data_IF_416156836434
#
_entry.id   IF_416156836434
#
_cell.length_a   1.000
_cell.length_b   1.000
_cell.length_c   1.000
_cell.angle_alpha   90.00
_cell.angle_beta   90.00
_cell.angle_gamma   90.00
#
_symmetry.space_group_name_H-M   'P 1'
#
loop_
_entity.id
_entity.type
_entity.pdbx_description
1 polymer ?
#
# COMPACT_ATOMS: atom_id res chain seq x y z
N UNK A 1 13.44 -23.83 12.81
CA UNK A 1 12.75 -23.95 11.58
C UNK A 1 12.96 -22.89 10.47
N UNK A 2 13.20 -22.73 9.59
CA UNK A 2 14.10 -21.55 8.92
C UNK A 2 12.58 -21.06 8.67
N UNK A 3 11.38 -21.34 8.87
CA UNK A 3 10.19 -20.09 8.08
C UNK A 3 10.34 -19.10 8.98
N UNK A 4 11.16 -18.89 9.93
CA UNK A 4 11.22 -17.36 10.74
C UNK A 4 12.15 -16.54 10.51
N UNK A 5 13.58 -16.92 9.58
CA UNK A 5 14.39 -16.40 9.28
C UNK A 5 14.20 -15.71 8.26
N UNK A 6 14.57 -14.29 8.22
CA UNK A 6 14.11 -13.00 7.77
C UNK A 6 14.76 -12.88 6.29
N UNK A 7 15.86 -13.89 6.16
CA UNK A 7 16.78 -13.54 4.84
C UNK A 7 16.40 -14.67 4.07
N UNK A 8 15.43 -16.19 4.27
CA UNK A 8 14.84 -16.77 3.61
C UNK A 8 13.74 -16.13 2.61
N UNK A 9 13.72 -16.22 1.58
CA UNK A 9 12.70 -16.26 0.39
C UNK A 9 11.36 -17.35 0.89
N UNK A 10 10.52 -15.92 0.92
CA UNK A 10 9.05 -16.90 1.39
C UNK A 10 8.46 -16.50 0.15
N UNK A 11 8.08 -17.81 -0.58
CA UNK A 11 7.08 -18.29 -1.76
C UNK A 11 5.82 -17.21 -1.21
N UNK A 12 5.25 -16.60 -2.93
CA UNK A 12 4.21 -15.80 -2.49
C UNK A 12 2.98 -16.73 -1.76
N UNK A 13 2.14 -16.08 -1.10
CA UNK A 13 1.42 -17.02 -0.44
C UNK A 13 0.27 -17.07 -1.36
N UNK A 14 0.14 -16.58 -2.37
CA UNK A 14 -0.80 -16.69 -3.12
C UNK A 14 0.00 -16.33 -4.84
N UNK A 15 -0.37 -16.83 -5.42
CA UNK A 15 -0.24 -16.02 -6.72
C UNK A 15 -1.75 -15.92 -7.91
N UNK A 16 -2.22 -14.86 -7.27
CA UNK A 16 -3.37 -14.10 -8.67
C UNK A 16 -3.39 -14.39 -9.65
N UNK A 17 -3.97 -15.27 -10.54
CA UNK A 17 -4.32 -15.19 -12.08
C UNK A 17 -5.49 -14.53 -12.25
N UNK A 18 -5.72 -13.63 -13.34
CA UNK A 18 -6.78 -13.41 -13.66
C UNK A 18 -8.16 -14.42 -14.42
N UNK A 19 -8.84 -14.74 -13.94
CA UNK A 19 -9.62 -15.85 -14.74
C UNK A 19 -11.10 -15.41 -14.42
N UNK A 20 -11.15 -14.51 -13.99
CA UNK A 20 -12.83 -13.87 -14.04
C UNK A 20 -13.73 -12.70 -12.86
N UNK A 21 -14.66 -12.65 -13.32
CA UNK A 21 -15.00 -11.09 -12.53
C UNK A 21 -15.04 -11.40 -11.46
N UNK A 22 -14.51 -12.48 -10.43
CA UNK A 22 -14.91 -12.72 -9.10
C UNK A 22 -13.57 -12.33 -8.65
N UNK A 23 -12.57 -12.34 -8.91
CA UNK A 23 -11.23 -11.94 -8.73
C UNK A 23 -10.71 -10.26 -8.67
N UNK A 24 -11.72 -9.84 -9.33
CA UNK A 24 -11.56 -8.22 -9.30
C UNK A 24 -11.70 -7.19 -8.36
N UNK A 25 -13.01 -7.26 -7.30
CA UNK A 25 -12.90 -7.11 -5.88
C UNK A 25 -11.79 -7.22 -5.35
N UNK A 26 -11.20 -8.40 -4.95
CA UNK A 26 -9.80 -8.66 -3.86
C UNK A 26 -8.19 -8.35 -4.82
N UNK A 27 -8.57 -8.09 -5.80
CA UNK A 27 -7.43 -6.97 -6.62
C UNK A 27 -7.59 -5.76 -6.38
N UNK A 28 -8.98 -5.36 -6.71
CA UNK A 28 -9.04 -3.99 -6.42
C UNK A 28 -8.96 -3.42 -5.09
N UNK A 29 -9.54 -4.25 -3.95
CA UNK A 29 -8.99 -3.58 -2.84
C UNK A 29 -7.33 -3.63 -2.41
N UNK A 30 -6.09 -4.82 -3.31
CA UNK A 30 -5.12 -4.79 -2.57
C UNK A 30 -4.10 -3.67 -3.38
N UNK A 31 -4.92 -2.88 -4.77
CA UNK A 31 -4.26 -1.98 -5.54
C UNK A 31 -4.69 -0.94 -4.37
N UNK A 32 -5.86 -0.45 -3.98
CA UNK A 32 -6.00 0.75 -3.44
C UNK A 32 -5.64 0.75 -2.55
N UNK A 33 -4.58 0.13 -1.71
CA UNK A 33 -3.80 0.06 -0.51
C UNK A 33 -2.20 0.54 -1.40
N UNK A 34 -2.19 0.50 -2.71
CA UNK A 34 -0.48 1.11 -3.29
C UNK A 34 -1.00 2.30 -3.65
N UNK A 35 -1.97 3.17 -3.38
CA UNK A 35 -2.45 4.25 -3.38
C UNK A 35 -2.15 5.22 -2.10
N UNK A 36 -1.45 6.37 -1.97
CA UNK A 36 -1.61 6.99 -1.00
C UNK A 36 -2.74 8.00 -0.67
N UNK A 37 -3.56 7.82 0.72
CA UNK A 37 -4.33 8.76 0.92
C UNK A 37 -4.49 9.97 0.48
N UNK A 38 -3.17 10.72 0.31
CA UNK A 38 -3.03 12.10 -0.09
C UNK A 38 -3.12 12.03 -1.67
N UNK A 39 -2.87 10.85 -2.44
CA UNK A 39 -3.25 10.79 -4.27
C UNK A 39 -4.77 10.92 -3.87
N UNK A 40 -5.52 10.01 -2.83
CA UNK A 40 -7.01 10.32 -3.55
C UNK A 40 -7.51 11.44 -3.68
N UNK A 41 -6.87 12.46 -2.33
CA UNK A 41 -7.63 13.86 -2.17
C UNK A 41 -6.79 14.70 -3.17
N UNK A 42 -5.86 14.96 -3.50
CA UNK A 42 -5.22 15.09 -4.78
C UNK A 42 -6.20 15.04 -5.84
N UNK A 43 -6.62 14.03 -6.22
CA UNK A 43 -7.22 13.75 -7.40
C UNK A 43 -8.88 14.08 -7.39
N UNK A 44 -9.24 13.77 -6.05
CA UNK A 44 -10.63 14.50 -5.93
C UNK A 44 -10.73 15.61 -6.12
N UNK A 45 -9.70 16.74 -5.41
CA UNK A 45 -10.23 17.84 -5.46
C UNK A 45 -9.56 18.39 -6.94
N UNK A 46 -8.79 17.84 -7.72
CA UNK A 46 -8.64 18.03 -8.95
C UNK A 46 -10.04 17.86 -10.09
N UNK A 47 -10.42 16.30 -9.57
CA UNK A 47 -12.11 16.15 -10.23
C UNK A 47 -13.24 17.90 -9.71
N UNK A 48 -13.47 17.51 -8.73
CA UNK A 48 -14.21 18.56 -8.29
C UNK A 48 -14.25 19.87 -8.77
N UNK A 49 -12.54 19.99 -9.50
CA UNK A 49 -12.10 21.79 -9.68
C UNK A 49 -12.71 21.85 -11.27
N UNK A 50 -12.42 20.41 -12.02
CA UNK A 50 -12.64 20.51 -12.92
C UNK A 50 -14.62 20.50 -13.52
N UNK A 51 -14.93 20.39 -12.75
CA UNK A 51 -16.44 20.49 -12.50
C UNK A 51 -17.15 21.29 -13.76
N UNK A 52 -16.18 22.62 -14.03
CA UNK A 52 -17.27 23.09 -14.46
C UNK A 52 -16.34 23.49 -15.81
N UNK A 53 -15.65 22.09 -16.36
CA UNK A 53 -14.82 21.88 -18.09
C UNK A 53 -15.94 21.59 -18.71
N UNK A 54 -16.00 21.95 -20.19
CA UNK A 54 -16.64 21.59 -21.13
C UNK A 54 -16.43 19.94 -20.97
N UNK A 55 -17.38 19.07 -21.14
CA UNK A 55 -17.56 17.66 -21.39
C UNK A 55 -17.88 16.76 -19.78
N UNK A 56 -17.65 17.81 -18.96
CA UNK A 56 -18.69 17.00 -17.34
C UNK A 56 -19.67 16.41 -17.79
N UNK A 57 -20.65 15.39 -17.68
CA UNK A 57 -21.94 15.38 -18.15
C UNK A 57 -22.24 15.17 -16.32
N UNK A 58 -23.58 15.96 -16.67
CA UNK A 58 -24.56 15.74 -15.35
C UNK A 58 -25.62 15.04 -15.88
N UNK A 59 -26.00 14.28 -14.28
CA UNK A 59 -27.43 13.58 -14.65
C UNK A 59 -27.91 13.42 -13.42
N UNK A 60 -29.72 14.03 -13.69
CA UNK A 60 -30.72 14.18 -12.47
C UNK A 60 -31.48 12.98 -12.40
N UNK A 61 -31.64 12.27 -11.96
CA UNK A 61 -32.53 11.07 -11.15
C UNK A 61 -33.16 11.77 -9.93
N UNK A 62 -34.45 10.74 -10.59
CA UNK A 62 -35.82 11.29 -9.64
C UNK A 62 -36.45 9.90 -8.52
N UNK A 63 -37.25 10.29 -7.65
CA UNK A 63 -37.77 9.36 -7.47
C UNK A 63 -39.02 10.23 -7.15
N UNK A 64 -40.49 9.15 -6.36
CA UNK A 64 -41.17 9.49 -5.65
C UNK A 64 -41.13 8.82 -4.18
N UNK A 65 -41.84 9.87 -2.82
CA UNK A 65 -40.83 9.23 -1.92
C UNK A 65 -42.33 9.99 -0.77
N UNK A 66 -42.05 8.45 0.76
CA UNK A 66 -42.89 9.18 1.66
C UNK A 66 -42.17 9.55 2.27
N UNK A 67 -42.46 10.75 2.62
CA UNK A 67 -41.51 11.28 4.28
C UNK A 67 -42.58 11.04 5.85
N UNK A 68 -42.29 10.56 6.54
CA UNK A 68 -42.54 11.12 7.83
C UNK A 68 -41.89 11.57 8.85
N UNK A 69 -42.51 12.71 9.31
CA UNK A 69 -42.16 13.44 10.39
C UNK A 69 -41.69 12.61 11.71
N UNK A 70 -40.76 12.88 12.31
CA UNK A 70 -40.66 12.19 14.05
C UNK A 70 -41.02 12.82 14.52
N UNK A 71 -41.58 12.28 15.54
CA UNK A 71 -41.86 13.13 17.07
C UNK A 71 -40.99 14.18 17.27
N UNK A 72 -39.81 14.59 17.23
CA UNK A 72 -39.31 15.60 17.17
C UNK A 72 -39.35 16.93 15.83
N UNK A 73 -40.12 17.96 16.03
CA UNK A 73 -40.90 18.76 14.83
C UNK A 73 -39.86 19.10 14.16
N UNK A 74 -38.29 18.57 13.48
CA UNK A 74 -37.75 19.03 12.59
C UNK A 74 -37.17 18.10 12.00
N UNK A 75 -37.33 16.98 12.29
CA UNK A 75 -36.74 15.56 11.69
C UNK A 75 -37.55 14.71 10.58
N UNK A 76 -37.26 14.46 9.45
CA UNK A 76 -37.92 13.67 8.29
C UNK A 76 -37.52 12.25 8.59
N UNK A 77 -37.96 10.91 8.17
CA UNK A 77 -37.72 10.02 7.57
C UNK A 77 -38.32 9.62 6.13
N UNK A 78 -37.19 9.54 5.15
CA UNK A 78 -37.70 9.54 3.92
C UNK A 78 -37.42 7.97 3.30
N UNK A 79 -38.49 7.59 2.65
CA UNK A 79 -38.35 6.03 1.71
C UNK A 79 -38.86 6.73 0.75
N UNK A 80 -37.97 6.57 -0.68
CA UNK A 80 -38.09 6.95 -2.23
C UNK A 80 -38.29 5.23 -2.41
N UNK A 81 -39.18 5.46 -3.52
CA UNK A 81 -39.15 3.81 -4.67
C UNK A 81 -39.01 4.65 -5.76
N UNK A 82 -37.73 4.31 -6.82
CA UNK A 82 -37.70 4.23 -8.11
C UNK A 82 -38.74 3.74 -8.61
N UNK A 83 -39.03 4.31 -10.10
CA UNK A 83 -39.84 3.51 -11.31
C UNK A 83 -39.22 2.67 -11.95
N UNK A 84 -39.72 1.34 -12.06
CA UNK A 84 -38.21 0.49 -12.65
C UNK A 84 -38.22 0.47 -14.14
N UNK A 85 -38.95 1.29 -14.53
CA UNK A 85 -39.24 1.59 -16.42
C UNK A 85 -38.20 2.85 -16.36
N UNK A 86 -38.08 3.90 -15.71
CA UNK A 86 -37.34 5.17 -16.01
C UNK A 86 -36.26 4.86 -15.59
N UNK A 87 -35.44 5.25 -16.90
CA UNK A 87 -33.89 4.96 -17.34
C UNK A 87 -33.21 5.87 -16.02
N UNK A 88 -33.51 6.78 -15.38
CA UNK A 88 -33.33 7.53 -14.45
C UNK A 88 -33.99 7.72 -12.89
N UNK A 89 -34.21 6.33 -12.89
CA UNK A 89 -34.56 6.54 -11.55
C UNK A 89 -33.87 5.87 -10.26
N UNK A 90 -33.77 5.96 -8.84
CA UNK A 90 -33.56 6.05 -7.52
C UNK A 90 -34.32 5.15 -6.40
N UNK A 91 -33.55 4.48 -5.94
CA UNK A 91 -34.59 3.80 -4.77
C UNK A 91 -33.29 4.43 -2.85
N UNK A 92 -34.45 5.22 -2.19
CA UNK A 92 -33.53 6.30 -1.23
C UNK A 92 -34.02 5.24 0.69
N UNK A 93 -33.46 5.61 1.38
CA UNK A 93 -33.94 5.65 2.53
C UNK A 93 -32.79 6.88 3.13
N UNK A 94 -32.88 7.48 3.71
CA UNK A 94 -32.57 9.10 4.93
C UNK A 94 -33.46 9.50 5.76
N UNK A 95 -32.69 9.96 6.57
CA UNK A 95 -33.27 10.97 7.60
C UNK A 95 -32.73 12.29 7.44
N UNK A 96 -33.62 13.41 7.57
CA UNK A 96 -32.84 14.66 7.32
C UNK A 96 -34.04 15.67 8.17
N UNK A 97 -32.89 16.74 9.08
CA UNK A 97 -33.56 17.45 9.83
C UNK A 97 -33.45 18.50 9.24
N UNK A 98 -34.70 19.84 9.87
CA UNK A 98 -34.98 21.32 9.14
C UNK A 98 -33.87 21.74 9.70
N UNK A 99 -32.70 21.71 10.24
CA UNK A 99 -31.62 21.93 11.27
C UNK A 99 -30.61 22.14 10.47
N UNK A 100 -30.50 21.97 9.28
CA UNK A 100 -29.30 21.44 8.91
C UNK A 100 -28.34 20.29 8.75
N UNK A 101 -28.81 19.22 9.10
CA UNK A 101 -28.71 18.02 9.20
C UNK A 101 -28.67 16.98 8.50
N UNK A 102 -28.49 15.94 7.90
CA UNK A 102 -29.09 14.61 7.17
C UNK A 102 -28.15 13.22 7.26
N UNK A 103 -28.73 12.22 6.52
CA UNK A 103 -27.85 10.80 6.73
C UNK A 103 -28.94 10.26 5.73
N UNK A 104 -28.19 9.58 5.02
CA UNK A 104 -28.16 8.63 3.71
C UNK A 104 -28.46 7.08 4.51
N UNK A 105 -28.88 6.77 4.88
CA UNK A 105 -28.83 5.44 5.40
C UNK A 105 -28.12 4.15 3.84
N UNK A 106 -29.09 4.28 2.75
CA UNK A 106 -28.86 3.84 1.65
C UNK A 106 -29.72 4.66 0.25
N UNK A 107 -28.91 5.08 -1.14
CA UNK A 107 -29.41 4.94 -1.55
C UNK A 107 -28.64 4.66 -3.11
N UNK A 108 -29.56 3.74 -4.19
CA UNK A 108 -29.42 3.20 -4.96
C UNK A 108 -29.68 3.45 -6.45
N UNK A 109 -29.03 3.67 -7.42
CA UNK A 109 -29.49 3.87 -9.19
C UNK A 109 -29.34 3.39 -10.14
N UNK A 110 -29.85 1.41 -9.25
CA UNK A 110 -29.97 0.42 -10.07
C UNK A 110 -29.12 -0.14 -10.87
N UNK A 111 -28.31 0.00 -11.74
CA UNK A 111 -27.08 -0.63 -12.35
C UNK A 111 -26.05 0.16 -11.91
N UNK A 112 -25.79 1.40 -11.88
CA UNK A 112 -25.50 2.64 -11.30
C UNK A 112 -24.68 2.24 -10.28
N UNK A 113 -25.42 1.51 -9.50
CA UNK A 113 -24.37 1.17 -8.47
C UNK A 113 -25.48 1.88 -6.56
N UNK A 114 -24.76 1.82 -5.71
CA UNK A 114 -25.43 1.94 -4.74
C UNK A 114 -24.62 2.60 -3.74
N UNK A 115 -25.06 3.93 -2.61
CA UNK A 115 -24.31 4.25 -1.52
C UNK A 115 -24.90 4.16 -0.18
N UNK A 116 -23.95 3.91 0.48
CA UNK A 116 -24.39 3.81 2.34
C UNK A 116 -23.70 4.93 2.97
N UNK A 117 -24.59 5.19 4.20
CA UNK A 117 -24.19 5.66 5.50
C UNK A 117 -23.02 7.50 4.78
N UNK A 118 -24.02 7.82 3.92
CA UNK A 118 -23.47 9.68 3.90
C UNK A 118 -24.43 10.85 4.83
N UNK A 119 -23.50 11.59 5.47
CA UNK A 119 -23.21 12.44 6.00
C UNK A 119 -23.62 13.42 5.09
N UNK A 120 -25.23 14.41 5.42
CA UNK A 120 -25.38 15.38 4.57
C UNK A 120 -25.32 16.86 5.17
N UNK A 121 -24.92 18.12 4.64
CA UNK A 121 -25.04 18.94 5.37
C UNK A 121 -26.13 19.63 4.83
N UNK A 122 -27.28 20.16 5.30
CA UNK A 122 -28.70 20.36 4.70
C UNK A 122 -28.57 21.84 5.09
N UNK A 123 -29.30 22.45 3.70
CA UNK A 123 -29.79 23.77 3.65
C UNK A 123 -31.07 24.48 4.58
N UNK A 124 -31.15 25.52 4.98
CA UNK A 124 -32.71 25.44 5.37
C UNK A 124 -33.55 25.52 4.33
N UNK A 125 -34.78 25.32 5.07
CA UNK A 125 -35.74 24.45 4.23
C UNK A 125 -36.39 26.25 3.43
N UNK A 126 -36.67 26.12 2.31
CA UNK A 126 -37.45 26.87 1.26
C UNK A 126 -39.08 26.77 1.35
N UNK A 127 -39.33 27.81 1.71
CA UNK A 127 -40.75 27.38 1.96
C UNK A 127 -42.04 28.71 1.33
N UNK A 128 -42.61 28.12 0.01
CA UNK A 128 -43.62 28.67 0.04
C UNK A 128 -45.17 28.44 0.05
N UNK A 129 -46.01 29.55 -0.46
CA UNK A 129 -47.14 29.12 0.11
C UNK A 129 -47.90 27.66 -0.26
N UNK A 130 -47.17 27.23 -1.18
CA UNK A 130 -47.83 25.63 -1.70
C UNK A 130 -46.74 24.30 -1.80
N UNK A 131 -45.58 24.95 -1.87
CA UNK A 131 -44.39 23.95 -1.48
C UNK A 131 -43.22 24.68 -0.88
N UNK A 132 -42.64 22.73 -0.13
CA UNK A 132 -41.41 23.42 0.21
C UNK A 132 -40.54 22.47 -0.13
N UNK A 133 -39.23 23.16 -0.04
CA UNK A 133 -37.66 22.49 -0.80
C UNK A 133 -36.42 22.29 0.64
N UNK A 134 -36.11 21.58 -0.09
CA UNK A 134 -35.06 21.23 1.23
C UNK A 134 -33.54 20.78 0.04
N UNK A 135 -32.21 21.60 0.40
CA UNK A 135 -31.40 20.93 -0.68
C UNK A 135 -30.28 20.71 0.33
N UNK A 136 -29.75 19.53 -0.48
CA UNK A 136 -28.46 19.01 1.14
C UNK A 136 -27.46 18.86 -0.28
N UNK A 137 -26.38 18.22 0.32
CA UNK A 137 -25.02 18.08 -0.43
C UNK A 137 -24.36 16.83 0.71
N UNK A 138 -23.77 15.75 0.06
CA UNK A 138 -22.71 14.80 0.83
C UNK A 138 -21.75 15.96 1.64
N UNK A 139 -21.57 15.58 2.81
CA UNK A 139 -20.47 16.20 3.99
C UNK A 139 -19.25 15.72 3.51
N UNK A 140 -18.61 16.58 2.90
CA UNK A 140 -17.72 16.10 2.58
C UNK A 140 -15.94 16.02 3.75
N UNK A 141 -15.68 15.17 4.34
CA UNK A 141 -14.74 14.20 5.10
C UNK A 141 -13.37 14.64 5.04
N UNK A 142 -12.87 14.53 3.76
CA UNK A 142 -11.85 14.73 3.01
C UNK A 142 -11.90 14.23 1.14
N UNK A 143 -13.07 12.99 0.94
CA UNK A 143 -13.07 13.22 -0.34
C UNK A 143 -14.70 13.02 -0.58
N UNK A 144 -15.41 12.88 -1.75
CA UNK A 144 -16.44 12.99 -2.31
C UNK A 144 -17.12 11.78 -2.32
N UNK A 145 -18.12 11.90 -2.07
CA UNK A 145 -18.93 10.72 -2.10
C UNK A 145 -19.15 10.18 -3.39
N UNK A 146 -18.57 9.39 -3.97
CA UNK A 146 -18.38 8.44 -5.51
C UNK A 146 -19.26 6.71 -5.55
N UNK A 147 -19.76 6.89 -6.34
CA UNK A 147 -20.77 5.48 -6.84
C UNK A 147 -19.20 4.57 -7.04
N UNK A 148 -19.45 3.38 -7.36
CA UNK A 148 -18.63 2.34 -8.07
C UNK A 148 -17.90 2.52 -9.46
N UNK A 149 -18.65 3.20 -10.08
CA UNK A 149 -18.38 3.74 -11.22
C UNK A 149 -17.40 4.80 -11.48
N UNK A 150 -16.73 5.98 -10.25
CA UNK A 150 -16.50 6.70 -10.18
C UNK A 150 -17.34 7.93 -10.18
N UNK A 151 -18.81 7.98 -10.32
CA UNK A 151 -19.41 9.34 -10.45
C UNK A 151 -19.39 10.02 -9.11
N UNK A 152 -19.30 10.84 -9.03
CA UNK A 152 -20.12 12.18 -7.52
C UNK A 152 -21.42 12.04 -7.22
N UNK A 153 -21.61 12.09 -6.12
CA UNK A 153 -22.76 12.48 -5.92
C UNK A 153 -22.83 14.38 -5.46
N UNK A 154 -23.17 14.98 -6.13
CA UNK A 154 -23.18 16.34 -5.77
C UNK A 154 -24.32 16.80 -4.27
N UNK A 155 -25.40 16.16 -4.74
CA UNK A 155 -26.46 16.93 -3.83
C UNK A 155 -27.93 16.00 -3.92
N UNK A 156 -28.51 16.57 -3.62
CA UNK A 156 -30.10 16.04 -3.54
C UNK A 156 -30.82 17.13 -2.75
N UNK A 157 -31.89 17.04 -3.66
CA UNK A 157 -33.23 18.52 -3.50
C UNK A 157 -34.41 17.04 -3.26
N UNK A 158 -35.10 17.38 -2.02
CA UNK A 158 -36.15 17.03 -1.27
C UNK A 158 -37.26 18.33 -1.85
N UNK A 159 -38.21 18.14 -2.47
CA UNK A 159 -39.91 18.97 -2.55
C UNK A 159 -40.87 18.33 -1.84
N UNK A 160 -41.58 19.20 -1.38
CA UNK A 160 -43.01 18.37 -0.85
C UNK A 160 -43.97 19.53 -0.95
N UNK A 161 -45.62 19.07 -0.54
CA UNK A 161 -46.37 19.58 -1.06
C UNK A 161 -46.76 20.75 0.19
N UNK A 162 -47.14 21.83 0.64
CA UNK A 162 -47.44 23.05 1.24
C UNK A 162 -48.98 22.66 2.14
N UNK A 163 -49.76 21.69 1.59
CA UNK A 163 -50.99 21.86 1.94
C UNK A 163 -51.10 20.67 3.25
N UNK A 164 -50.10 19.81 3.61
CA UNK A 164 -50.30 18.90 4.50
C UNK A 164 -49.86 18.98 5.66
N UNK A 165 -49.71 20.81 6.11
CA UNK A 165 -49.36 21.50 7.05
C UNK A 165 -50.55 21.17 8.45
N UNK A 166 -51.61 21.10 8.83
CA UNK A 166 -52.53 20.89 9.26
C UNK A 166 -52.94 19.38 9.88
N UNK A 167 -52.22 18.47 9.52
CA UNK A 167 -53.28 17.32 9.73
C UNK A 167 -52.90 16.23 10.07
N UNK A 168 -50.87 16.15 10.17
CA UNK A 168 -50.59 15.07 10.83
C UNK A 168 -49.05 15.52 11.74
N UNK A 169 -49.18 15.14 13.68
CA UNK A 169 -48.21 14.55 13.99
C UNK A 169 -48.30 13.16 13.79
N UNK A 170 -48.97 12.21 12.99
CA UNK A 170 -48.28 11.16 12.52
C UNK A 170 -48.74 10.38 10.96
N UNK A 171 -48.95 11.54 9.83
CA UNK A 171 -49.23 11.45 8.50
C UNK A 171 -47.88 11.34 7.25
N UNK A 172 -47.84 10.47 6.86
CA UNK A 172 -47.32 10.21 5.38
C UNK A 172 -47.42 11.34 4.71
N UNK A 173 -46.62 12.43 4.42
CA UNK A 173 -46.31 13.52 3.61
C UNK A 173 -45.75 12.63 2.04
N UNK A 174 -46.20 13.09 0.73
CA UNK A 174 -45.90 13.21 -0.41
C UNK A 174 -44.94 13.86 -0.98
N UNK A 175 -43.30 13.48 -1.29
CA UNK A 175 -42.41 13.97 -1.84
C UNK A 175 -41.39 13.61 -2.86
N UNK A 176 -41.36 14.42 -3.57
CA UNK A 176 -40.35 14.19 -4.79
C UNK A 176 -39.00 14.71 -4.43
N UNK A 177 -38.20 13.55 -4.47
CA UNK A 177 -36.32 13.71 -4.63
C UNK A 177 -35.69 13.75 -5.64
N UNK A 178 -34.97 14.72 -6.18
CA UNK A 178 -33.98 14.78 -7.49
C UNK A 178 -32.47 14.35 -6.76
N UNK A 179 -31.65 13.55 -7.07
CA UNK A 179 -30.31 13.54 -7.09
C UNK A 179 -29.37 13.67 -8.07
N UNK A 180 -28.57 14.30 -7.99
CA UNK A 180 -27.31 14.69 -9.14
C UNK A 180 -26.15 13.82 -8.87
N UNK A 181 -25.78 13.38 -10.22
CA UNK A 181 -24.61 12.56 -10.39
C UNK A 181 -23.65 13.35 -11.57
N UNK A 182 -22.53 13.29 -10.70
CA UNK A 182 -21.56 14.48 -11.54
C UNK A 182 -20.87 13.16 -12.15
N UNK A 183 -20.30 13.56 -13.60
CA UNK A 183 -19.30 12.30 -14.16
C UNK A 183 -18.04 12.81 -14.52
N UNK A 184 -17.46 13.39 -13.36
CA UNK A 184 -16.09 14.15 -13.53
C UNK A 184 -14.80 13.01 -13.78
N UNK A 185 -15.26 11.65 -13.16
CA UNK A 185 -14.53 10.24 -13.31
C UNK A 185 -14.17 9.93 -14.80
N UNK A 186 -14.67 10.76 -15.51
CA UNK A 186 -14.49 10.34 -16.90
C UNK A 186 -13.12 11.09 -17.75
N UNK A 187 -12.80 11.97 -17.08
CA UNK A 187 -11.67 13.02 -16.96
C UNK A 187 -10.31 11.88 -16.56
N UNK A 188 -10.40 11.00 -15.42
CA UNK A 188 -9.39 10.01 -15.03
C UNK A 188 -9.06 9.19 -16.24
N UNK A 189 -10.14 8.63 -16.72
CA UNK A 189 -10.27 7.67 -17.98
C UNK A 189 -9.59 7.92 -19.29
N UNK A 190 -9.86 9.57 -19.55
CA UNK A 190 -9.00 9.74 -20.91
C UNK A 190 -7.87 10.34 -20.49
N UNK A 191 -7.53 10.79 -19.27
CA UNK A 191 -6.15 10.81 -18.81
C UNK A 191 -5.30 10.07 -18.44
N UNK A 192 -5.78 8.17 -18.20
CA UNK A 192 -5.70 7.29 -17.83
C UNK A 192 -5.08 7.06 -19.72
N UNK A 193 -5.87 7.39 -20.81
CA UNK A 193 -5.73 6.83 -22.28
C UNK A 193 -4.39 7.83 -22.36
N UNK A 194 -4.04 9.09 -22.20
CA UNK A 194 -3.24 10.12 -22.56
C UNK A 194 -1.79 9.30 -21.98
N UNK A 195 -2.14 8.94 -20.67
CA UNK A 195 -0.60 8.18 -20.21
C UNK A 195 -0.36 6.95 -21.38
N UNK A 196 -1.19 6.46 -20.98
CA UNK A 196 -0.77 4.86 -22.44
C UNK A 196 -0.38 5.42 -23.55
N UNK A 197 -0.68 7.02 -24.16
CA UNK A 197 0.18 7.18 -25.64
C UNK A 197 1.25 7.67 -24.88
N UNK A 198 1.66 8.48 -24.37
CA UNK A 198 2.86 9.19 -24.53
C UNK A 198 3.85 8.21 -23.19
N UNK A 199 3.25 7.56 -22.21
CA UNK A 199 4.20 6.81 -21.42
C UNK A 199 3.72 5.61 -21.21
N UNK A 200 3.70 4.82 -21.88
CA UNK A 200 3.31 3.05 -22.09
C UNK A 200 3.70 2.56 -21.26
N UNK A 201 5.12 2.52 -20.86
CA UNK A 201 5.76 1.90 -20.17
C UNK A 201 5.48 1.87 -18.49
N UNK A 202 4.97 3.07 -18.29
CA UNK A 202 3.95 3.21 -16.65
C UNK A 202 3.07 2.02 -16.35
N UNK A 203 2.30 1.77 -17.35
CA UNK A 203 1.23 0.67 -17.47
C UNK A 203 1.40 -0.40 -18.56
N UNK A 204 2.90 -0.91 -18.94
CA UNK A 204 3.27 -1.86 -18.96
C UNK A 204 3.32 -3.41 -18.35
N UNK A 205 4.01 -4.43 -19.29
CA UNK A 205 4.27 -5.62 -18.11
C UNK A 205 5.29 -5.32 -16.85
N UNK A 206 5.88 -4.03 -16.25
CA UNK A 206 6.77 -3.94 -15.89
C UNK A 206 6.25 -3.65 -13.84
N UNK A 207 6.86 -3.92 -12.68
CA UNK A 207 6.26 -3.07 -11.37
C UNK A 207 5.57 -1.77 -11.45
N UNK A 208 4.70 -1.52 -10.89
CA UNK A 208 3.93 -0.27 -11.21
C UNK A 208 4.34 0.58 -10.20
N UNK A 209 4.91 1.64 -10.61
CA UNK A 209 5.48 2.66 -9.53
C UNK A 209 5.16 3.51 -9.18
N UNK A 210 3.95 3.74 -7.99
CA UNK A 210 3.46 5.26 -8.16
C UNK A 210 3.63 6.71 -8.33
N UNK A 211 5.25 6.31 -7.64
CA UNK A 211 5.85 7.86 -7.82
C UNK A 211 6.34 8.47 -9.18
N UNK A 212 5.98 7.67 -10.35
CA UNK A 212 6.58 7.54 -11.65
C UNK A 212 4.77 7.93 -12.15
N UNK A 213 3.48 6.69 -11.71
CA UNK A 213 2.32 6.96 -12.19
C UNK A 213 1.69 8.16 -11.60
N UNK A 214 1.29 8.48 -10.58
CA UNK A 214 0.62 9.10 -9.77
C UNK A 214 1.15 10.80 -10.12
N UNK A 215 2.22 11.23 -10.92
CA UNK A 215 2.71 12.11 -11.34
C UNK A 215 2.27 12.30 -12.70
N UNK A 216 2.71 11.53 -13.70
CA UNK A 216 1.79 11.43 -14.72
C UNK A 216 0.63 11.79 -15.02
N UNK A 217 -0.58 11.16 -14.37
CA UNK A 217 -1.66 11.08 -14.72
C UNK A 217 -2.49 11.84 -13.85
N UNK A 218 -1.91 12.83 -12.88
CA UNK A 218 -1.86 14.20 -12.13
C UNK A 218 -1.70 15.32 -13.07
N UNK A 219 -1.05 15.11 -13.95
CA UNK A 219 0.33 16.16 -15.08
C UNK A 219 -1.21 16.04 -16.48
N UNK A 220 -1.76 15.11 -16.84
CA UNK A 220 -2.51 14.60 -18.01
C UNK A 220 -3.94 15.16 -17.15
N UNK A 221 -4.57 15.78 -15.94
CA UNK A 221 -5.52 16.13 -15.35
C UNK A 221 -5.24 17.74 -15.46
N UNK A 222 -4.22 18.40 -15.75
CA UNK A 222 -3.71 19.82 -15.71
C UNK A 222 -3.29 20.35 -14.00
N UNK A 223 -2.92 19.42 -13.40
CA UNK A 223 -2.74 19.46 -12.02
C UNK A 223 -0.94 20.73 -11.96
N UNK A 224 -0.77 21.53 -11.27
CA UNK A 224 -0.10 22.64 -11.51
C UNK A 224 1.52 21.38 -11.24
N UNK A 225 2.46 21.19 -12.19
CA UNK A 225 3.93 20.77 -12.05
C UNK A 225 4.65 20.82 -10.64
N UNK A 226 4.43 22.35 -10.00
CA UNK A 226 5.02 23.01 -9.19
C UNK A 226 4.53 22.57 -7.95
N UNK A 227 3.25 21.85 -7.26
CA UNK A 227 2.74 21.37 -6.56
C UNK A 227 2.60 20.33 -6.25
N UNK A 228 3.39 19.23 -7.24
CA UNK A 228 3.56 17.59 -7.49
C UNK A 228 4.87 17.53 -6.88
N UNK A 229 5.60 18.78 -7.28
CA UNK A 229 6.89 18.54 -7.10
C UNK A 229 7.60 17.99 -5.73
N UNK A 230 6.56 17.93 -4.38
CA UNK A 230 7.10 18.43 -3.10
C UNK A 230 6.67 16.78 -2.57
N UNK A 231 5.17 16.31 -2.81
CA UNK A 231 4.55 15.06 -2.47
C UNK A 231 5.02 14.26 -2.81
N UNK A 232 5.65 14.18 -4.08
CA UNK A 232 5.79 12.83 -4.99
C UNK A 232 7.33 12.55 -5.13
N UNK A 233 8.10 13.17 -4.75
CA UNK A 233 10.04 13.17 -5.52
C UNK A 233 10.74 12.30 -4.74
N UNK A 234 9.78 11.83 -3.22
CA UNK A 234 10.90 10.84 -2.62
C UNK A 234 10.18 9.27 -2.88
N UNK A 235 10.51 8.26 -3.70
CA UNK A 235 12.26 8.31 -3.73
C UNK A 235 12.19 8.41 -5.53
N UNK A 236 11.85 9.62 -6.34
CA UNK A 236 11.72 9.00 -7.44
C UNK A 236 13.15 10.53 -8.41
N UNK A 237 13.23 11.13 -7.67
CA UNK A 237 14.11 12.37 -8.09
C UNK A 237 14.73 12.31 -6.98
N UNK A 238 16.42 11.45 -6.93
CA UNK A 238 17.42 11.72 -6.56
C UNK A 238 17.98 13.38 -6.25
N UNK A 239 17.76 13.99 -7.46
CA UNK A 239 18.69 15.11 -7.67
C UNK A 239 18.68 16.08 -6.70
N UNK A 240 20.00 16.49 -6.44
CA UNK A 240 19.89 17.32 -5.24
C UNK A 240 20.29 16.88 -3.78
N UNK A 241 19.65 15.56 -3.47
CA UNK A 241 20.22 14.46 -2.43
C UNK A 241 21.55 14.50 -2.09
N UNK A 242 21.90 14.38 -1.09
CA UNK A 242 23.56 13.75 -1.19
C UNK A 242 23.43 12.77 -1.08
N UNK A 243 24.56 12.14 -1.97
CA UNK A 243 25.14 11.03 -2.73
C UNK A 243 24.80 9.77 -1.23
N UNK A 244 24.44 8.72 -1.76
CA UNK A 244 24.33 7.88 -0.33
C UNK A 244 25.40 7.42 0.06
N UNK A 245 26.02 8.25 1.52
CA UNK A 245 26.76 7.73 1.84
C UNK A 245 26.48 6.25 3.05
N UNK A 246 27.34 4.98 2.21
CA UNK A 246 27.51 4.18 3.65
C UNK A 246 28.11 4.87 4.92
N UNK A 247 28.60 4.46 5.98
CA UNK A 247 28.88 4.90 6.91
C UNK A 247 30.14 3.56 6.62
N UNK A 248 31.31 4.18 5.69
CA UNK A 248 32.71 3.48 5.24
C UNK A 248 33.27 3.12 7.08
N UNK A 249 32.92 1.61 7.16
CA UNK A 249 34.31 0.71 8.14
C UNK A 249 35.17 1.00 7.63
N UNK A 250 36.30 1.46 8.70
CA UNK A 250 37.88 1.62 8.03
C UNK A 250 38.15 0.20 7.72
N UNK A 251 38.67 0.03 6.47
CA UNK A 251 39.61 -1.06 6.05
C UNK A 251 40.87 -0.77 6.44
N UNK A 252 41.57 -1.51 6.92
CA UNK A 252 43.16 -1.52 7.14
C UNK A 252 43.30 -2.35 6.11
N UNK A 253 44.11 -1.83 4.85
CA UNK A 253 44.65 -2.27 3.72
C UNK A 253 45.37 -3.65 4.28
N UNK A 254 46.37 -3.32 5.55
CA UNK A 254 46.82 -4.83 5.75
C UNK A 254 45.65 -5.91 5.62
N UNK A 255 44.61 -5.61 6.66
CA UNK A 255 44.01 -7.30 6.10
C UNK A 255 42.98 -7.68 5.08
N UNK A 256 42.99 -6.84 4.10
CA UNK A 256 42.82 -7.23 2.59
C UNK A 256 43.94 -7.96 1.76
N UNK A 257 45.77 -8.20 2.46
CA UNK A 257 46.23 -8.35 2.22
C UNK A 257 46.72 -9.74 3.07
N UNK A 258 45.89 -10.44 3.85
CA UNK A 258 46.07 -12.25 4.17
C UNK A 258 45.23 -12.79 3.56
N UNK A 259 45.67 -13.53 2.13
CA UNK A 259 44.74 -14.33 1.52
C UNK A 259 43.89 -15.49 1.95
N UNK A 260 43.85 -15.82 2.97
CA UNK A 260 42.89 -16.19 3.90
C UNK A 260 41.41 -15.49 3.81
N UNK A 261 41.69 -14.47 3.78
CA UNK A 261 41.03 -13.78 4.38
C UNK A 261 40.08 -12.73 3.78
N UNK A 262 40.85 -13.09 2.10
CA UNK A 262 39.84 -12.42 1.28
C UNK A 262 39.04 -13.24 0.52
N UNK A 263 38.52 -14.76 0.48
CA UNK A 263 37.32 -14.94 0.40
C UNK A 263 35.96 -14.07 1.40
N UNK A 264 35.86 -14.37 2.58
CA UNK A 264 35.33 -13.79 3.54
C UNK A 264 35.32 -12.22 3.16
N UNK A 265 35.63 -11.27 3.02
CA UNK A 265 35.78 -9.77 2.57
C UNK A 265 34.99 -10.00 1.38
N UNK A 266 35.32 -10.41 0.28
CA UNK A 266 34.80 -10.44 -1.31
C UNK A 266 32.83 -11.03 -0.99
N UNK A 267 32.75 -12.10 0.12
CA UNK A 267 31.43 -12.75 0.24
C UNK A 267 30.20 -12.16 1.32
N UNK A 268 31.39 -11.99 2.35
CA UNK A 268 30.83 -11.40 3.83
C UNK A 268 30.63 -9.64 4.27
N UNK A 269 31.67 -8.92 3.39
CA UNK A 269 31.57 -7.53 3.94
C UNK A 269 30.41 -7.14 3.50
N UNK A 270 30.17 -7.14 2.41
CA UNK A 270 28.45 -6.66 2.11
C UNK A 270 27.54 -6.65 3.61
N UNK A 271 27.59 -7.22 4.02
CA UNK A 271 26.52 -7.56 5.41
C UNK A 271 27.51 -7.48 6.47
N UNK A 272 28.60 -7.89 7.04
CA UNK A 272 29.57 -7.97 8.32
C UNK A 272 30.45 -7.07 8.10
N UNK A 273 30.57 -5.97 7.24
CA UNK A 273 32.02 -5.30 7.24
C UNK A 273 30.80 -3.58 7.60
N UNK A 274 30.34 -3.62 8.80
CA UNK A 274 29.73 -2.30 9.28
C UNK A 274 29.85 -1.91 10.66
N UNK A 275 29.47 -0.98 10.94
CA UNK A 275 29.81 -0.35 12.61
C UNK A 275 28.94 -1.19 13.61
N UNK A 276 27.54 -1.68 12.44
CA UNK A 276 26.51 -2.18 13.57
C UNK A 276 26.57 -3.62 14.33
N UNK A 277 26.19 -3.67 15.48
CA UNK A 277 26.06 -5.26 15.97
C UNK A 277 25.71 -6.06 15.23
N UNK A 278 24.31 -5.92 14.37
CA UNK A 278 23.56 -6.93 13.80
C UNK A 278 23.05 -6.50 12.13
N UNK A 279 24.00 -7.35 11.32
CA UNK A 279 24.56 -8.94 11.68
C UNK A 279 26.05 -8.48 12.26
N UNK A 280 26.27 -9.22 12.95
CA UNK A 280 27.87 -9.17 13.90
C UNK A 280 29.02 -8.89 12.77
N UNK A 281 29.39 -7.68 13.24
CA UNK A 281 30.45 -6.92 12.59
C UNK A 281 31.62 -7.86 12.81
N UNK A 282 31.80 -9.16 12.26
CA UNK A 282 33.34 -10.03 12.69
C UNK A 282 34.32 -9.27 11.33
N UNK A 283 33.86 -8.20 10.93
CA UNK A 283 35.40 -7.79 9.53
C UNK A 283 35.64 -6.71 10.05
N UNK A 284 34.97 -6.19 10.80
CA UNK A 284 34.99 -4.38 11.55
C UNK A 284 36.40 -4.56 12.33
N UNK A 285 37.63 -3.13 11.67
CA UNK A 285 38.56 -3.49 12.88
C UNK A 285 40.06 -3.87 12.24
N UNK A 286 40.93 -3.58 13.37
CA UNK A 286 42.07 -4.02 12.69
C UNK A 286 42.27 -5.80 12.21
N UNK A 287 43.20 -5.61 11.79
CA UNK A 287 43.76 -7.71 11.31
C UNK A 287 43.19 -8.64 12.48
N UNK A 288 44.23 -7.91 13.35
CA UNK A 288 44.25 -9.30 14.69
C UNK A 288 42.67 -9.57 15.18
N UNK A 289 42.43 -7.96 15.23
CA UNK A 289 40.62 -7.90 15.88
C UNK A 289 39.60 -8.58 14.94
N UNK A 290 40.05 -8.42 13.72
CA UNK A 290 39.50 -9.30 12.66
C UNK A 290 39.30 -10.94 12.94
N UNK A 291 40.54 -11.26 13.19
CA UNK A 291 40.70 -12.68 13.17
C UNK A 291 40.68 -13.32 14.90
N UNK A 292 40.86 -12.52 15.48
CA UNK A 292 39.92 -12.98 16.55
C UNK A 292 38.33 -13.01 16.47
N UNK A 293 37.73 -11.91 16.05
CA UNK A 293 36.59 -12.22 15.54
C UNK A 293 35.70 -13.28 15.20
N UNK A 294 36.60 -13.60 13.78
CA UNK A 294 36.31 -14.71 13.05
C UNK A 294 36.81 -15.98 13.75
N UNK A 295 37.58 -16.33 14.99
CA UNK A 295 37.85 -17.25 16.19
C UNK A 295 36.16 -17.32 16.68
N UNK A 296 35.91 -16.52 17.15
CA UNK A 296 35.04 -16.53 18.02
C UNK A 296 33.85 -16.60 17.84
N UNK A 297 33.40 -16.20 16.16
CA UNK A 297 32.59 -16.60 15.25
C UNK A 297 32.42 -17.83 14.82
N UNK A 298 33.22 -18.42 14.97
CA UNK A 298 33.78 -19.87 14.40
C UNK A 298 32.68 -20.56 14.13
N UNK A 299 31.61 -21.34 15.25
CA UNK A 299 31.30 -22.26 15.81
C UNK A 299 29.68 -21.57 14.77
N UNK A 300 29.51 -20.63 14.61
CA UNK A 300 28.50 -19.61 14.69
C UNK A 300 28.78 -19.88 13.22
N UNK A 301 29.50 -19.41 11.89
CA UNK A 301 29.96 -19.63 11.52
C UNK A 301 30.24 -20.80 9.79
N UNK A 302 30.45 -21.98 10.82
CA UNK A 302 30.31 -23.38 9.99
C UNK A 302 28.87 -23.88 10.18
N UNK A 303 28.07 -23.32 11.16
CA UNK A 303 26.68 -24.14 10.79
C UNK A 303 26.11 -23.26 9.31
N UNK A 304 26.43 -22.21 9.43
CA UNK A 304 25.68 -20.75 7.96
C UNK A 304 26.54 -21.42 7.41
N UNK A 305 27.77 -21.60 7.12
CA UNK A 305 28.61 -21.96 5.81
C UNK A 305 28.24 -23.68 5.30
N UNK A 306 28.30 -24.39 6.12
CA UNK A 306 27.97 -26.15 5.82
C UNK A 306 26.30 -25.80 5.42
N UNK A 307 25.06 -24.83 5.73
CA UNK A 307 23.99 -24.81 5.72
C UNK A 307 23.79 -24.93 3.54
N UNK A 308 24.57 -24.61 3.17
CA UNK A 308 24.93 -24.79 1.80
C UNK A 308 24.83 -26.87 1.00
N UNK A 309 25.25 -27.34 1.72
CA UNK A 309 25.04 -28.69 2.05
C UNK A 309 23.37 -29.52 2.13
N UNK A 310 23.22 -28.68 2.77
CA UNK A 310 21.75 -29.22 3.33
C UNK A 310 20.88 -28.84 2.31
N UNK A 311 19.88 -29.74 1.84
CA UNK A 311 18.22 -29.46 1.02
C UNK A 311 17.87 -28.03 2.17
N UNK A 312 17.41 -27.41 1.13
CA UNK A 312 16.20 -25.72 1.41
C UNK A 312 15.52 -26.44 3.04
N UNK A 313 14.55 -27.40 2.14
CA UNK A 313 13.38 -27.94 3.63
C UNK A 313 14.12 -28.25 4.99
N UNK A 314 15.42 -28.55 4.80
CA UNK A 314 15.93 -29.46 6.15
C UNK A 314 16.98 -28.33 6.92
N UNK A 315 17.18 -27.12 6.17
CA UNK A 315 17.90 -26.04 7.13
C UNK A 315 17.27 -25.56 8.23
N UNK A 316 18.05 -25.72 9.14
CA UNK A 316 17.58 -24.93 10.60
C UNK A 316 17.85 -23.33 10.60
N UNK A 317 18.95 -23.01 9.46
CA UNK A 317 19.01 -21.67 9.42
C UNK A 317 19.71 -21.24 7.71
N UNK A 318 19.35 -20.09 7.72
CA UNK A 318 19.81 -19.56 6.12
C UNK A 318 21.15 -19.53 5.73
N UNK A 319 21.64 -20.63 4.85
CA UNK A 319 22.85 -20.27 4.64
C UNK A 319 23.77 -18.82 4.33
N UNK A 320 25.12 -18.79 4.69
CA UNK A 320 25.75 -18.02 4.65
C UNK A 320 26.83 -17.95 2.91
N UNK A 321 26.87 -16.82 2.33
CA UNK A 321 26.20 -15.70 2.26
C UNK A 321 24.77 -16.55 1.81
N UNK A 322 23.45 -15.27 1.78
CA UNK A 322 22.61 -16.20 1.51
C UNK A 322 21.50 -15.74 0.35
N UNK A 323 21.09 -16.80 0.29
CA UNK A 323 20.54 -17.67 -1.63
C UNK A 323 20.62 -15.83 -2.16
N UNK A 324 19.79 -14.89 -1.79
CA UNK A 324 19.58 -13.69 -2.42
C UNK A 324 20.38 -12.67 -2.65
N UNK A 325 22.10 -13.08 -2.03
CA UNK A 325 23.48 -12.30 -2.56
C UNK A 325 23.70 -12.85 -3.42
N UNK A 326 23.59 -14.36 -3.72
CA UNK A 326 24.15 -14.57 -5.18
C UNK A 326 24.34 -13.85 -6.28
N UNK A 327 23.41 -13.16 -6.45
CA UNK A 327 23.63 -12.50 -8.03
C UNK A 327 24.20 -11.57 -7.80
N UNK A 328 24.55 -10.45 -6.84
CA UNK A 328 25.05 -9.82 -6.89
C UNK A 328 26.46 -9.74 -6.43
N UNK A 329 26.79 -10.84 -5.89
CA UNK A 329 28.18 -11.21 -5.96
C UNK A 329 28.94 -12.09 -7.38
N UNK A 330 27.94 -11.95 -8.39
CA UNK A 330 28.44 -12.53 -9.67
C UNK A 330 28.79 -14.23 -9.82
N UNK A 331 27.58 -14.92 -9.07
CA UNK A 331 27.50 -16.48 -8.62
C UNK A 331 26.40 -16.91 -8.87
N UNK A 332 25.79 -18.23 -8.77
CA UNK A 332 24.37 -18.68 -8.65
C UNK A 332 24.67 -19.25 -7.49
N UNK A 333 23.87 -19.66 -6.75
CA UNK A 333 23.32 -20.38 -5.80
C UNK A 333 24.37 -22.15 -6.21
N UNK A 334 23.79 -22.69 -7.44
CA UNK A 334 24.72 -24.10 -7.52
C UNK A 334 25.93 -24.18 -7.38
N UNK A 335 26.18 -22.63 -8.42
CA UNK A 335 27.86 -22.85 -8.67
C UNK A 335 28.10 -22.33 -6.85
N UNK A 336 27.40 -21.68 -6.24
CA UNK A 336 28.32 -21.67 -4.83
C UNK A 336 28.52 -22.85 -4.12
N UNK A 337 27.36 -23.56 -4.43
CA UNK A 337 27.18 -24.55 -3.13
C UNK A 337 28.43 -25.50 -3.44
N UNK A 338 28.95 -25.65 -4.48
CA UNK A 338 29.95 -26.85 -5.27
C UNK A 338 31.38 -25.97 -5.32
N UNK A 339 31.81 -24.83 -4.99
CA UNK A 339 32.79 -23.67 -5.00
C UNK A 339 33.92 -24.45 -3.93
N UNK A 340 35.28 -24.59 -4.89
CA UNK A 340 36.44 -24.55 -3.55
C UNK A 340 36.28 -23.11 -2.89
N UNK A 341 36.07 -22.10 -3.01
CA UNK A 341 36.31 -20.88 -2.39
C UNK A 341 35.27 -21.09 -1.59
N UNK A 342 34.01 -21.97 -1.11
CA UNK A 342 33.27 -22.38 -0.09
C UNK A 342 33.96 -23.73 0.84
N UNK A 343 34.39 -24.15 0.04
CA UNK A 343 35.07 -25.05 0.69
C UNK A 343 36.63 -24.94 1.63
N UNK A 344 36.84 -24.07 0.95
CA UNK A 344 38.53 -23.33 1.67
C UNK A 344 38.08 -22.19 2.61
N UNK A 345 37.00 -21.52 2.97
CA UNK A 345 36.22 -21.18 4.13
C UNK A 345 36.24 -21.59 4.94
N UNK A 346 35.15 -22.85 4.67
CA UNK A 346 34.81 -23.76 5.75
C UNK A 346 36.28 -24.57 6.82
N UNK A 347 37.00 -25.03 5.64
CA UNK A 347 38.30 -25.32 6.19
C UNK A 347 38.98 -24.16 7.25
N UNK A 348 39.04 -23.05 7.13
CA UNK A 348 39.32 -21.95 7.26
C UNK A 348 39.12 -21.66 8.49
N UNK A 349 37.64 -21.88 9.02
CA UNK A 349 36.77 -21.76 10.44
C UNK A 349 36.94 -22.57 11.14
N UNK A 350 36.89 -24.28 10.23
CA UNK A 350 36.93 -25.28 11.15
C UNK A 350 38.31 -25.24 11.89
N UNK A 351 39.66 -25.02 11.66
CA UNK A 351 40.51 -24.54 11.77
C UNK A 351 40.79 -23.32 12.88
N UNK A 352 40.13 -22.55 13.00
CA UNK A 352 39.80 -21.41 13.84
C UNK A 352 39.23 -21.91 15.23
N UNK A 353 37.92 -22.56 14.70
CA UNK A 353 37.38 -23.22 16.02
C UNK A 353 38.10 -24.45 16.58
N UNK A 354 38.56 -25.13 15.81
CA UNK A 354 39.83 -25.99 16.57
C UNK A 354 40.66 -25.49 17.70
N UNK A 355 41.26 -24.28 16.95
CA UNK A 355 42.60 -23.86 17.97
C UNK A 355 41.64 -23.10 18.96
N UNK A 356 40.32 -22.62 18.71
CA UNK A 356 40.06 -21.80 19.93
C UNK A 356 40.19 -23.40 21.28
N UNK A 357 39.33 -24.42 20.68
CA UNK A 357 38.93 -25.41 21.70
C UNK A 357 37.28 -25.54 21.66
N UNK A 358 37.16 -24.79 20.61
CA UNK A 358 35.52 -24.95 20.26
C UNK A 358 34.91 -26.17 19.65
N UNK A 359 33.80 -26.51 19.26
CA UNK A 359 32.87 -27.71 18.45
C UNK A 359 32.76 -27.41 17.24
N UNK A 360 34.14 -28.02 16.60
CA UNK A 360 33.99 -28.19 14.96
C UNK A 360 33.05 -28.84 14.45
N UNK A 361 32.27 -29.63 15.23
CA UNK A 361 31.06 -30.90 14.61
C UNK A 361 29.80 -29.91 14.29
N UNK A 362 29.75 -30.57 12.99
CA UNK A 362 28.18 -29.61 12.49
C UNK A 362 27.41 -30.99 12.77
N UNK A 363 27.57 -31.95 13.73
CA UNK A 363 26.93 -33.09 13.94
C UNK A 363 25.07 -32.17 13.83
N UNK A 364 24.10 -33.12 13.71
CA UNK A 364 22.92 -32.41 13.42
C UNK A 364 22.84 -31.75 14.87
N UNK A 365 23.32 -32.14 15.51
CA UNK A 365 22.72 -31.40 17.09
C UNK A 365 23.34 -30.38 17.25
N UNK A 366 24.44 -29.61 16.64
CA UNK A 366 24.88 -28.27 16.61
C UNK A 366 24.19 -27.38 15.89
N UNK A 367 23.65 -28.26 14.84
CA UNK A 367 22.84 -27.56 13.62
C UNK A 367 21.07 -26.84 14.24
N UNK A 368 20.65 -27.88 15.26
CA UNK A 368 19.83 -27.32 16.33
C UNK A 368 19.46 -26.65 16.98
N UNK A 369 20.47 -26.31 17.52
CA UNK A 369 21.08 -25.42 18.96
C UNK A 369 21.73 -24.19 18.37
N UNK A 370 21.66 -23.76 16.98
CA UNK A 370 22.21 -22.96 17.17
C UNK A 370 22.05 -21.40 18.18
N UNK A 371 21.24 -21.25 18.56
CA UNK A 371 21.17 -19.85 19.59
C UNK A 371 21.99 -19.83 20.72
N UNK A 372 22.10 -21.52 21.04
CA UNK A 372 23.29 -21.78 22.15
C UNK A 372 24.43 -21.87 21.84
N UNK A 373 24.87 -21.87 20.58
CA UNK A 373 26.48 -21.16 20.19
C UNK A 373 27.05 -19.98 20.83
N UNK A 374 28.52 -19.61 20.64
CA UNK A 374 28.60 -18.49 21.55
C UNK A 374 28.45 -17.38 20.64
N UNK A 375 28.48 -16.25 21.27
CA UNK A 375 28.24 -14.98 20.03
C UNK A 375 29.83 -14.50 19.93
N UNK A 376 29.56 -14.14 18.89
CA UNK A 376 30.10 -13.56 17.44
C UNK A 376 31.26 -12.49 17.91
N UNK A 377 30.30 -11.44 18.90
CA UNK A 377 30.83 -10.39 19.34
C UNK A 377 30.82 -10.87 21.19
N UNK A 378 31.60 -9.66 21.42
CA UNK A 378 31.43 -9.72 23.27
C UNK A 378 30.43 -8.87 23.95
N UNK A 379 29.87 -9.47 24.68
CA UNK A 379 28.77 -8.81 25.02
C UNK A 379 29.42 -7.60 26.18
N UNK A 380 28.40 -6.36 26.04
CA UNK A 380 28.95 -4.64 26.97
C UNK A 380 29.43 -5.46 28.27
N UNK A 381 30.12 -5.06 28.76
CA UNK A 381 30.62 -4.37 29.58
C UNK A 381 30.21 -2.82 29.97
#
# INVERSE_FOLDING_TARGET
PPHLDPLTPRPPREILRFSGAMDTPRIISGWANFLAVDDFRTLDSLLVRSEADAGVQRSVYRAQCTARRASSNSRFNLQCTGDPGAERSMSLVAQVEENGSGRIDWLSFGPAGTVRDVNLDVGPAQRSNTESMLRAAPKTAALSTRLPDGRRLAGVTIRWSGKDRQDSASGTIDAQLEAILVNDFALVHRAIDRVLEHQPALLDNVPLMRAKLMPALLAELGAPGESMSRTFRCCVDDTGMPAPTLDAPEIDAVVVAEERLRPFFRYCATCHFTAERFPPNFLSGKADQVTENLRRCAPRMLVRLTAWEIPPDHRAKTPMPPVTAMRALGTSADQWAVSKELEAMRDYVEELAREAGQATETSAGAYQNYEALPSCLPSDS
#
